data_IF_087893245642
#
_entry.id   IF_087893245642
#
_cell.length_a   1.000
_cell.length_b   1.000
_cell.length_c   1.000
_cell.angle_alpha   90.00
_cell.angle_beta   90.00
_cell.angle_gamma   90.00
#
_symmetry.space_group_name_H-M   'P 1'
#
loop_
_entity.id
_entity.type
_entity.pdbx_description
1 polymer ?
#
# COMPACT_ATOMS: atom_id res chain seq x y z
N UNK A 1 27.18 -7.06 -23.61
CA UNK A 1 25.40 -6.69 -23.37
C UNK A 1 24.46 -7.69 -22.18
N UNK A 2 25.15 -8.52 -21.87
CA UNK A 2 23.98 -9.64 -20.66
C UNK A 2 25.01 -8.75 -19.23
N UNK A 3 25.40 -8.11 -19.05
CA UNK A 3 25.76 -7.03 -17.98
C UNK A 3 24.84 -6.19 -17.03
N UNK A 4 24.83 -5.50 -18.34
CA UNK A 4 23.67 -4.02 -17.72
C UNK A 4 22.15 -4.62 -17.01
N UNK A 5 21.93 -6.02 -18.37
CA UNK A 5 20.55 -6.07 -17.96
C UNK A 5 20.11 -6.85 -16.58
N UNK A 6 21.58 -7.92 -16.18
CA UNK A 6 21.61 -8.22 -14.89
C UNK A 6 22.01 -7.17 -13.73
N UNK A 7 22.30 -6.40 -13.93
CA UNK A 7 22.71 -4.98 -13.03
C UNK A 7 21.88 -4.16 -12.73
N UNK A 8 20.53 -4.26 -14.10
CA UNK A 8 18.92 -3.29 -13.26
C UNK A 8 17.86 -4.27 -13.12
N UNK A 9 18.25 -5.29 -13.19
CA UNK A 9 17.06 -6.59 -12.20
C UNK A 9 17.94 -6.32 -10.92
N UNK A 10 19.08 -6.76 -10.53
CA UNK A 10 19.16 -6.50 -9.52
C UNK A 10 19.40 -5.67 -8.91
N UNK A 11 19.53 -4.09 -9.06
CA UNK A 11 18.77 -2.73 -8.10
C UNK A 11 17.49 -2.80 -8.05
N UNK A 12 16.44 -3.54 -9.51
CA UNK A 12 15.76 -3.35 -9.30
C UNK A 12 15.21 -4.24 -7.79
N UNK A 13 15.53 -5.67 -7.71
CA UNK A 13 15.10 -6.25 -6.64
C UNK A 13 15.82 -5.86 -5.33
N UNK A 14 16.86 -5.21 -4.96
CA UNK A 14 17.21 -4.10 -3.81
C UNK A 14 16.19 -3.58 -3.51
N UNK A 15 15.58 -2.62 -4.59
CA UNK A 15 14.84 -1.22 -4.54
C UNK A 15 13.83 -2.03 -3.71
N UNK A 16 13.17 -3.03 -4.82
CA UNK A 16 11.72 -3.22 -3.99
C UNK A 16 11.97 -4.16 -2.87
N UNK A 17 12.98 -4.74 -2.32
CA UNK A 17 13.05 -5.82 -0.66
C UNK A 17 12.92 -4.19 -0.13
N UNK A 18 14.32 -3.41 0.03
CA UNK A 18 14.04 -2.41 0.79
C UNK A 18 12.62 -1.49 0.81
N UNK A 19 11.89 -1.07 -0.50
CA UNK A 19 10.67 -0.73 -0.18
C UNK A 19 9.87 -1.31 0.93
N UNK A 20 9.38 -2.46 0.92
CA UNK A 20 8.72 -3.93 1.57
C UNK A 20 9.74 -3.64 2.88
N UNK A 21 10.59 -3.56 3.05
CA UNK A 21 10.81 -3.50 4.50
C UNK A 21 11.02 -2.13 5.34
N UNK A 22 10.82 -1.08 4.73
CA UNK A 22 10.37 0.07 4.85
C UNK A 22 8.87 0.13 5.86
N UNK A 23 8.13 -0.31 4.72
CA UNK A 23 6.72 -0.22 4.63
C UNK A 23 6.41 -1.09 5.94
N UNK A 24 7.19 -2.38 6.17
CA UNK A 24 7.34 -3.30 7.18
C UNK A 24 7.34 -3.43 8.27
N UNK A 25 8.08 -1.36 8.75
CA UNK A 25 8.86 -1.15 10.05
C UNK A 25 8.23 0.22 10.20
N UNK A 26 7.07 0.40 8.88
CA UNK A 26 6.58 1.92 9.28
C UNK A 26 5.81 1.51 10.80
N UNK A 27 4.94 0.30 11.00
CA UNK A 27 4.48 0.14 12.59
C UNK A 27 5.23 0.78 13.67
N UNK A 28 6.67 0.83 14.10
CA UNK A 28 7.31 1.25 14.60
C UNK A 28 7.72 2.60 14.88
N UNK A 29 7.36 2.77 13.86
CA UNK A 29 7.61 4.58 13.18
C UNK A 29 6.41 5.80 13.61
N UNK A 30 5.30 5.15 13.59
CA UNK A 30 3.85 5.80 13.80
C UNK A 30 3.63 4.86 15.51
N UNK A 31 4.39 4.28 15.98
CA UNK A 31 4.43 4.10 17.55
C UNK A 31 5.01 5.31 18.27
N UNK A 32 5.97 5.24 18.06
CA UNK A 32 6.84 6.89 18.53
C UNK A 32 5.73 8.42 18.58
N UNK A 33 4.07 7.97 17.70
CA UNK A 33 3.52 9.03 17.31
C UNK A 33 2.68 8.70 17.71
N UNK A 34 1.96 7.84 18.22
CA UNK A 34 0.95 6.84 19.87
C UNK A 34 0.29 8.42 20.01
N UNK A 35 1.18 8.85 21.11
CA UNK A 35 0.67 10.65 21.72
C UNK A 35 -0.61 11.53 20.46
N UNK A 36 0.57 11.45 19.56
CA UNK A 36 -0.24 12.48 18.52
C UNK A 36 -1.82 11.91 17.59
N UNK A 37 -2.81 12.46 17.32
CA UNK A 37 -3.87 12.40 17.11
C UNK A 37 -3.90 11.53 15.86
N UNK A 38 -4.21 10.67 15.28
CA UNK A 38 -4.25 9.84 13.42
C UNK A 38 -4.38 11.33 12.53
N UNK A 39 -5.43 11.87 12.88
CA UNK A 39 -5.61 13.45 11.60
C UNK A 39 -4.50 14.08 11.63
N UNK A 40 -3.80 14.55 12.61
CA UNK A 40 -2.60 15.13 12.69
C UNK A 40 -1.51 14.30 12.01
N UNK A 41 -0.93 13.03 12.44
CA UNK A 41 -0.43 12.47 11.50
C UNK A 41 -0.51 12.38 9.86
N UNK A 42 -1.37 12.01 9.78
CA UNK A 42 -2.00 11.73 8.31
C UNK A 42 -1.48 13.44 7.52
N UNK A 43 -1.81 14.12 8.37
CA UNK A 43 -1.95 15.91 7.71
C UNK A 43 -0.70 15.98 7.39
N UNK A 44 0.24 15.82 8.30
CA UNK A 44 1.56 16.53 8.31
C UNK A 44 2.24 15.22 7.25
N UNK A 45 1.82 13.79 7.21
CA UNK A 45 2.52 13.04 6.14
C UNK A 45 1.68 13.04 4.95
N UNK A 46 0.56 13.72 4.32
CA UNK A 46 0.59 14.60 3.07
C UNK A 46 0.78 15.53 3.06
N UNK A 47 1.14 16.69 3.61
CA UNK A 47 1.95 18.28 3.44
C UNK A 47 3.47 17.36 3.21
N UNK A 48 4.18 16.87 4.20
CA UNK A 48 5.54 16.76 3.92
C UNK A 48 5.73 15.75 2.48
N UNK A 49 5.08 14.99 2.18
CA UNK A 49 5.04 14.08 0.72
C UNK A 49 5.06 15.21 -0.25
N UNK A 50 4.11 15.70 -0.09
CA UNK A 50 3.89 16.57 -1.51
C UNK A 50 4.78 18.10 -1.54
N UNK A 51 5.56 17.95 -0.17
CA UNK A 51 6.59 19.07 -0.32
C UNK A 51 8.32 18.05 -0.91
N UNK A 52 8.22 17.06 -0.40
CA UNK A 52 9.08 15.54 -1.06
C UNK A 52 9.06 16.03 -2.66
N UNK A 53 7.84 15.05 -2.58
CA UNK A 53 6.90 15.12 -4.18
C UNK A 53 7.72 15.99 -5.22
N UNK A 54 6.93 17.44 -4.92
CA UNK A 54 7.84 18.57 -5.95
C UNK A 54 9.04 18.56 -6.09
N UNK A 55 9.88 18.55 -4.92
CA UNK A 55 11.28 18.48 -5.30
C UNK A 55 11.56 17.30 -6.53
N UNK A 56 11.08 16.23 -5.84
CA UNK A 56 11.50 14.88 -7.21
C UNK A 56 11.13 15.25 -8.49
N UNK A 57 9.79 15.69 -8.67
CA UNK A 57 9.10 16.52 -9.85
C UNK A 57 9.69 17.34 -10.61
N UNK A 58 10.41 18.29 -9.71
CA UNK A 58 11.05 19.32 -10.30
C UNK A 58 12.42 19.33 -10.42
N UNK A 59 13.06 18.00 -10.22
CA UNK A 59 14.20 17.42 -10.88
C UNK A 59 14.56 16.01 -11.90
N UNK A 60 13.25 15.40 -11.66
CA UNK A 60 12.77 14.29 -12.32
C UNK A 60 11.35 14.03 -13.26
N UNK A 61 10.52 14.93 -12.69
CA UNK A 61 9.20 14.24 -13.44
C UNK A 61 8.56 15.32 -14.51
N UNK A 62 8.98 16.68 -14.69
CA UNK A 62 8.30 17.64 -15.35
C UNK A 62 7.78 17.47 -16.65
N UNK A 63 8.87 16.20 -17.32
CA UNK A 63 7.95 15.92 -18.67
C UNK A 63 6.92 15.26 -18.57
N UNK A 64 6.92 13.72 -18.00
CA UNK A 64 5.92 12.99 -17.41
C UNK A 64 5.04 14.18 -16.91
N UNK A 65 4.51 15.11 -16.03
CA UNK A 65 3.51 15.69 -15.35
C UNK A 65 2.74 16.54 -16.62
N UNK A 66 3.57 16.67 -17.29
CA UNK A 66 3.26 17.79 -19.00
C UNK A 66 2.17 16.58 -19.50
N UNK A 67 2.88 15.80 -19.65
CA UNK A 67 2.44 14.77 -20.07
C UNK A 67 0.62 13.73 -19.81
N UNK A 68 0.79 13.74 -18.20
CA UNK A 68 -0.15 13.34 -17.72
C UNK A 68 -1.31 14.34 -17.11
N UNK A 69 -1.12 15.64 -17.17
CA UNK A 69 -1.80 17.12 -17.17
C UNK A 69 -2.66 16.93 -18.51
N UNK A 70 -1.73 17.12 -19.81
CA UNK A 70 -3.12 16.95 -21.01
C UNK A 70 -3.47 15.86 -21.21
N UNK A 71 -3.15 14.68 -20.49
CA UNK A 71 -4.23 13.54 -20.54
C UNK A 71 -5.41 13.56 -19.51
N UNK A 72 -4.91 14.11 -18.64
CA UNK A 72 -6.10 14.28 -17.63
C UNK A 72 -7.17 15.31 -18.43
N UNK A 73 -6.73 16.54 -18.96
CA UNK A 73 -7.50 17.02 -19.50
C UNK A 73 -8.42 16.83 -20.20
N UNK A 74 -8.68 16.01 -20.96
CA UNK A 74 -8.99 15.34 -22.10
C UNK A 74 -10.68 14.87 -21.82
N UNK A 75 -10.53 14.42 -20.65
CA UNK A 75 -11.74 13.75 -20.15
C UNK A 75 -11.93 13.66 -18.70
N UNK A 76 -13.13 14.53 -18.38
CA UNK A 76 -13.35 14.77 -16.92
C UNK A 76 -14.00 13.52 -16.14
N UNK A 77 -13.75 12.64 -16.93
CA UNK A 77 -13.88 10.93 -15.45
C UNK A 77 -12.59 10.80 -15.51
N UNK A 78 -11.84 10.59 -16.11
CA UNK A 78 -10.13 10.90 -15.88
C UNK A 78 -9.69 11.74 -14.32
N UNK A 79 -9.98 13.07 -14.24
CA UNK A 79 -9.93 13.76 -12.83
C UNK A 79 -11.03 13.16 -12.33
N UNK A 80 -11.76 12.54 -11.64
CA UNK A 80 -12.89 12.06 -11.02
C UNK A 80 -12.22 10.59 -10.93
N UNK A 81 -11.40 9.98 -11.62
CA UNK A 81 -10.80 8.49 -10.80
C UNK A 81 -9.52 9.11 -10.16
N UNK A 82 -9.06 10.44 -10.55
CA UNK A 82 -7.84 10.56 -9.95
C UNK A 82 -8.34 11.11 -8.44
N UNK A 83 -9.64 12.38 -8.35
CA UNK A 83 -10.24 12.56 -7.20
C UNK A 83 -10.21 11.13 -5.89
N UNK A 84 -11.24 10.12 -6.85
CA UNK A 84 -11.45 8.65 -6.63
C UNK A 84 -9.93 8.10 -5.47
N UNK A 85 -9.01 8.26 -6.35
CA UNK A 85 -7.58 7.68 -5.78
C UNK A 85 -7.41 8.13 -4.79
N UNK A 86 -6.95 9.65 -4.87
CA UNK A 86 -6.69 10.68 -3.93
C UNK A 86 -7.74 10.03 -2.63
N UNK A 87 -9.25 9.99 -2.79
CA UNK A 87 -9.56 9.95 -1.29
C UNK A 87 -9.36 8.50 -0.71
N UNK A 88 -9.64 7.43 -1.83
CA UNK A 88 -8.86 5.83 -1.55
C UNK A 88 -7.70 5.61 -0.50
N UNK A 89 -6.77 5.95 -1.61
CA UNK A 89 -5.57 6.06 -0.67
C UNK A 89 -5.57 7.15 0.90
N UNK A 90 -6.48 8.06 0.93
CA UNK A 90 -5.76 9.23 2.26
C UNK A 90 -6.75 7.96 3.37
N UNK A 91 -7.95 7.62 2.76
CA UNK A 91 -8.79 7.00 3.66
C UNK A 91 -8.11 5.41 4.00
N UNK A 92 -7.18 4.96 3.34
CA UNK A 92 -6.40 3.79 3.40
C UNK A 92 -5.26 3.77 4.34
N UNK A 93 -4.80 5.16 4.51
CA UNK A 93 -3.76 6.11 5.41
C UNK A 93 -4.04 6.61 6.61
N UNK A 94 -5.15 6.96 7.04
CA UNK A 94 -5.59 7.40 8.18
C UNK A 94 -6.05 5.65 8.54
N UNK A 95 -6.86 4.92 8.28
CA UNK A 95 -7.33 3.91 8.73
C UNK A 95 -5.70 3.00 9.56
N UNK A 96 -4.94 3.21 8.31
CA UNK A 96 -3.41 2.44 8.70
C UNK A 96 -2.55 3.35 9.64
N UNK A 97 -2.61 3.99 9.87
CA UNK A 97 -1.94 5.03 11.57
C UNK A 97 -2.98 5.16 12.31
N UNK A 98 -4.08 5.12 12.63
CA UNK A 98 -5.12 4.88 13.15
C UNK A 98 -5.16 3.51 13.87
N UNK A 99 -5.25 2.51 13.21
CA UNK A 99 -4.96 0.89 13.70
C UNK A 99 -3.66 0.78 14.68
N UNK A 100 -2.66 1.44 13.79
CA UNK A 100 -0.91 1.52 14.53
C UNK A 100 -0.97 1.82 15.98
N UNK A 101 -1.72 3.13 15.49
CA UNK A 101 -1.61 3.96 16.76
C UNK A 101 -2.55 3.39 18.21
N UNK A 102 -3.71 2.66 17.46
CA UNK A 102 -4.32 2.20 18.57
C UNK A 102 -3.95 0.26 19.22
N UNK A 103 -3.22 0.27 18.99
CA UNK A 103 -2.34 -1.44 18.95
C UNK A 103 -3.32 -2.28 18.29
N UNK A 104 -3.26 -1.93 16.52
CA UNK A 104 -4.29 -3.37 15.70
C UNK A 104 -2.95 -3.67 14.60
N UNK A 105 -2.06 -3.63 15.09
CA UNK A 105 -0.74 -4.05 14.17
C UNK A 105 -0.88 -5.14 13.20
N UNK A 106 -1.75 -6.45 14.09
CA UNK A 106 -1.69 -7.93 13.88
C UNK A 106 -2.93 -7.48 12.80
N UNK A 107 -3.75 -6.96 13.13
CA UNK A 107 -4.97 -6.96 11.81
C UNK A 107 -4.48 -5.32 10.66
N UNK A 108 -4.17 -4.95 10.76
CA UNK A 108 -3.49 -4.59 9.31
C UNK A 108 -2.56 -5.62 8.63
N UNK A 109 -1.65 -6.32 9.38
CA UNK A 109 -0.88 -7.33 8.39
C UNK A 109 -1.97 -7.99 8.16
N UNK A 110 -2.61 -8.76 8.64
CA UNK A 110 -3.90 -9.73 7.64
C UNK A 110 -4.64 -8.70 6.85
N UNK A 111 -5.50 -7.45 7.02
CA UNK A 111 -5.59 -6.64 5.88
C UNK A 111 -4.79 -6.67 4.63
N UNK A 112 -3.36 -6.15 4.81
CA UNK A 112 -2.38 -6.27 3.54
C UNK A 112 -1.51 -7.50 2.67
N UNK A 113 -2.14 -8.89 3.90
CA UNK A 113 -2.14 -10.29 3.19
C UNK A 113 -3.71 -10.69 2.25
N UNK A 114 -4.50 -10.31 2.55
CA UNK A 114 -5.86 -10.25 1.43
C UNK A 114 -5.73 -9.03 0.67
N UNK A 115 -4.94 -8.44 0.21
CA UNK A 115 -5.01 -7.52 -0.32
C UNK A 115 -4.35 -7.83 -1.94
N UNK A 116 -3.58 -8.77 -2.13
CA UNK A 116 -3.55 -9.62 -3.72
C UNK A 116 -4.84 -10.14 -3.99
N UNK A 117 -5.21 -11.02 -3.08
CA UNK A 117 -6.80 -11.61 -3.08
C UNK A 117 -8.09 -10.89 -3.28
N UNK A 118 -8.15 -9.64 -2.88
CA UNK A 118 -9.18 -8.72 -3.36
C UNK A 118 -8.78 -7.86 -4.60
N UNK A 119 -7.28 -7.63 -4.88
CA UNK A 119 -6.78 -7.37 -6.54
C UNK A 119 -7.55 -8.08 -7.18
N UNK A 120 -7.60 -9.33 -7.55
CA UNK A 120 -7.65 -10.15 -7.84
C UNK A 120 -9.23 -10.58 -8.37
N UNK A 121 -10.15 -10.57 -7.52
CA UNK A 121 -11.59 -10.43 -7.07
C UNK A 121 -12.05 -8.70 -8.18
N UNK A 122 -11.45 -7.86 -7.74
CA UNK A 122 -11.61 -6.25 -8.61
C UNK A 122 -11.11 -6.76 -9.96
N UNK A 123 -10.21 -7.97 -10.48
CA UNK A 123 -9.65 -7.77 -11.59
C UNK A 123 -11.25 -8.59 -12.39
N UNK A 124 -11.54 -9.11 -12.07
CA UNK A 124 -12.77 -10.20 -12.15
C UNK A 124 -14.17 -9.57 -12.64
N UNK A 125 -14.33 -8.60 -11.67
CA UNK A 125 -15.63 -8.01 -11.23
C UNK A 125 -15.81 -6.43 -12.73
N UNK A 126 -14.38 -5.57 -12.59
CA UNK A 126 -14.21 -4.62 -13.10
C UNK A 126 -13.66 -4.78 -14.67
N UNK A 127 -12.76 -5.42 -14.61
CA UNK A 127 -11.98 -5.71 -15.78
C UNK A 127 -12.08 -7.06 -16.28
N UNK A 128 -13.32 -8.09 -16.31
CA UNK A 128 -14.37 -9.19 -16.78
C UNK A 128 -12.87 -10.19 -16.86
N UNK A 129 -11.99 -9.70 -15.98
CA UNK A 129 -10.21 -11.25 -15.95
C UNK A 129 -11.31 -12.31 -15.62
N UNK A 130 -10.90 -13.56 -16.20
CA UNK A 130 -10.77 -15.03 -16.26
C UNK A 130 -10.44 -15.39 -15.02
N UNK A 131 -10.67 -15.84 -13.60
CA UNK A 131 -9.97 -16.82 -12.43
C UNK A 131 -10.26 -17.87 -13.04
N UNK A 132 -8.21 -18.37 -12.87
CA UNK A 132 -7.94 -20.08 -12.91
C UNK A 132 -8.37 -20.80 -11.71
N UNK A 133 -8.23 -21.53 -11.77
CA UNK A 133 -8.87 -22.00 -10.63
C UNK A 133 -8.42 -22.27 -9.67
N UNK A 134 -6.86 -22.17 -9.62
CA UNK A 134 -5.76 -21.79 -7.77
C UNK A 134 -6.24 -20.61 -7.68
N UNK A 135 -7.10 -19.78 -8.01
CA UNK A 135 -7.24 -18.27 -8.05
C UNK A 135 -8.17 -18.23 -7.06
N UNK A 136 -9.23 -18.95 -7.88
CA UNK A 136 -10.94 -19.54 -7.34
C UNK A 136 -10.48 -20.38 -5.98
N UNK A 137 -9.60 -20.97 -5.35
CA UNK A 137 -9.42 -21.85 -4.37
C UNK A 137 -8.56 -20.99 -3.35
N UNK A 138 -8.16 -19.97 -3.99
CA UNK A 138 -7.36 -19.15 -2.74
C UNK A 138 -7.97 -17.78 -2.37
N UNK A 139 -9.26 -17.64 -3.06
CA UNK A 139 -10.01 -16.33 -2.71
C UNK A 139 -10.89 -17.62 -1.48
N UNK A 140 -11.68 -18.29 -1.76
CA UNK A 140 -12.17 -19.59 -1.27
C UNK A 140 -11.60 -19.66 0.45
N UNK A 141 -10.11 -19.96 0.18
CA UNK A 141 -9.84 -20.33 1.65
C UNK A 141 -9.69 -19.12 2.44
N UNK A 142 -9.32 -17.93 1.62
CA UNK A 142 -8.83 -16.80 2.26
C UNK A 142 -10.34 -16.67 3.30
N UNK A 143 -11.93 -16.37 2.66
CA UNK A 143 -12.90 -16.04 2.92
C UNK A 143 -13.56 -17.18 3.88
N UNK A 144 -12.70 -18.08 4.05
CA UNK A 144 -13.17 -19.45 5.14
C UNK A 144 -12.21 -18.95 6.65
N UNK A 145 -10.79 -18.33 6.50
CA UNK A 145 -9.75 -17.66 7.38
C UNK A 145 -10.94 -17.11 7.85
N UNK A 146 -10.99 -15.71 7.23
CA UNK A 146 -11.74 -14.46 7.69
C UNK A 146 -13.02 -15.04 8.60
N UNK A 147 -14.18 -15.91 8.19
CA UNK A 147 -15.11 -16.15 8.69
C UNK A 147 -14.73 -17.18 10.03
N UNK A 148 -14.01 -18.08 10.04
CA UNK A 148 -13.56 -18.65 11.28
C UNK A 148 -12.88 -17.89 12.19
N UNK A 149 -12.11 -16.30 11.78
CA UNK A 149 -11.75 -15.95 12.80
C UNK A 149 -12.89 -14.30 13.01
N UNK A 150 -14.22 -14.21 12.68
CA UNK A 150 -15.02 -13.77 13.05
C UNK A 150 -16.00 -14.72 14.11
N UNK A 151 -16.10 -16.07 13.73
CA UNK A 151 -16.78 -17.22 14.43
C UNK A 151 -16.36 -17.00 15.85
N UNK A 152 -14.57 -16.88 15.97
CA UNK A 152 -13.88 -17.58 17.52
C UNK A 152 -13.60 -16.15 18.10
N UNK A 153 -13.59 -15.02 17.04
CA UNK A 153 -13.14 -13.89 17.75
C UNK A 153 -14.13 -13.21 18.35
N UNK A 154 -15.03 -13.50 17.89
CA UNK A 154 -17.11 -12.89 18.21
C UNK A 154 -16.98 -11.31 17.31
N UNK A 155 -16.16 -10.77 16.88
CA UNK A 155 -16.20 -10.00 16.26
C UNK A 155 -15.47 -9.69 14.72
N UNK A 156 -16.47 -8.85 13.61
CA UNK A 156 -16.10 -8.63 12.95
C UNK A 156 -14.97 -8.24 11.87
N UNK A 157 -14.04 -9.22 11.25
CA UNK A 157 -12.84 -7.99 10.67
C UNK A 157 -12.64 -6.80 10.07
N UNK A 158 -13.58 -5.99 10.26
CA UNK A 158 -13.35 -4.57 9.42
C UNK A 158 -12.58 -3.81 9.21
N UNK A 159 -11.85 -4.01 10.46
CA UNK A 159 -9.86 -3.38 9.56
C UNK A 159 -9.12 -3.88 8.63
N UNK A 160 -9.48 -5.10 8.91
CA UNK A 160 -8.36 -5.78 7.92
C UNK A 160 -9.08 -5.62 6.35
N UNK A 161 -10.59 -5.75 6.06
CA UNK A 161 -11.00 -5.57 5.05
C UNK A 161 -11.03 -4.44 4.62
N UNK A 162 -11.24 -3.13 5.41
CA UNK A 162 -11.27 -2.19 5.02
C UNK A 162 -9.67 -1.60 4.31
N UNK A 163 -8.59 -2.03 5.32
CA UNK A 163 -7.57 -1.46 4.84
C UNK A 163 -7.53 -2.37 3.46
N UNK A 164 -7.70 -3.88 3.12
CA UNK A 164 -7.36 -4.63 1.95
C UNK A 164 -8.70 -3.80 0.99
N UNK A 165 -9.87 -3.88 0.99
CA UNK A 165 -10.93 -2.86 -0.01
C UNK A 165 -10.25 -1.65 -0.34
N UNK A 166 -9.89 -0.71 0.46
CA UNK A 166 -9.30 0.97 0.26
C UNK A 166 -8.35 1.06 -1.00
N UNK A 167 -7.31 -0.24 -0.63
CA UNK A 167 -6.45 -0.21 -1.22
C UNK A 167 -6.13 -0.86 -2.74
N UNK A 168 -7.02 -2.55 -2.58
CA UNK A 168 -7.30 -2.65 -3.91
C UNK A 168 -8.25 -2.12 -5.13
N UNK A 169 -9.14 -1.32 -4.28
CA UNK A 169 -9.99 -0.14 -4.84
C UNK A 169 -8.64 0.64 -5.31
N UNK A 170 -7.71 1.21 -5.10
CA UNK A 170 -7.41 2.55 -5.19
C UNK A 170 -6.23 1.32 -6.56
N UNK A 171 -5.93 0.75 -6.36
CA UNK A 171 -4.98 -0.02 -7.02
C UNK A 171 -5.52 -0.28 -8.43
N UNK A 172 -7.02 -1.05 -8.23
CA UNK A 172 -8.00 -0.75 -9.37
C UNK A 172 -8.13 0.71 -10.43
N UNK A 173 -8.37 1.57 -9.69
CA UNK A 173 -8.23 2.95 -10.12
C UNK A 173 -7.23 3.79 -10.94
N UNK A 174 -6.35 3.40 -10.00
CA UNK A 174 -4.74 3.20 -10.43
C UNK A 174 -4.79 2.80 -12.26
N UNK A 175 -5.00 1.33 -12.32
CA UNK A 175 -5.02 0.46 -13.20
C UNK A 175 -5.71 1.31 -14.49
N UNK A 176 -6.51 2.08 -14.08
CA UNK A 176 -7.62 2.42 -15.42
C UNK A 176 -7.06 4.30 -15.76
N UNK A 177 -6.81 4.92 -14.82
CA UNK A 177 -5.83 5.96 -14.60
C UNK A 177 -4.67 5.86 -15.81
N UNK A 178 -3.66 4.99 -15.74
CA UNK A 178 -2.76 5.11 -16.29
C UNK A 178 -1.51 5.96 -15.95
N UNK A 179 -1.20 6.67 -14.82
CA UNK A 179 -0.30 8.00 -14.93
C UNK A 179 1.06 7.42 -14.61
N UNK A 180 2.06 8.35 -14.99
CA UNK A 180 2.93 7.74 -14.43
C UNK A 180 3.45 8.27 -12.57
N UNK A 181 4.06 7.47 -11.98
CA UNK A 181 4.14 7.21 -10.67
C UNK A 181 4.18 8.54 -9.61
N UNK A 182 5.30 9.06 -10.14
CA UNK A 182 6.06 10.25 -9.89
C UNK A 182 4.52 11.82 -9.78
N UNK A 183 3.85 11.87 -11.27
CA UNK A 183 2.84 12.38 -11.31
C UNK A 183 1.75 12.08 -10.32
N UNK A 184 1.18 10.98 -10.81
CA UNK A 184 0.25 10.33 -9.53
C UNK A 184 0.17 10.67 -8.29
N UNK A 185 1.50 10.41 -7.43
CA UNK A 185 1.74 10.92 -6.11
C UNK A 185 2.19 11.79 -5.96
N UNK A 186 1.98 13.04 -6.59
CA UNK A 186 2.10 14.22 -6.17
C UNK A 186 0.85 14.98 -6.60
N UNK A 187 -0.23 14.65 -7.59
CA UNK A 187 -1.26 14.62 -7.61
C UNK A 187 -2.50 14.70 -6.57
N UNK A 188 -2.46 13.14 -6.32
CA UNK A 188 -3.06 13.10 -5.77
C UNK A 188 -2.84 13.49 -4.15
N UNK A 189 -1.64 13.75 -3.85
CA UNK A 189 -1.33 14.51 -2.62
C UNK A 189 -1.86 16.21 -2.60
N UNK A 190 -1.12 16.58 -4.07
CA UNK A 190 -2.10 17.84 -3.81
C UNK A 190 -3.24 18.08 -3.87
N UNK A 191 -3.79 16.90 -4.11
CA UNK A 191 -5.70 17.13 -3.92
C UNK A 191 -5.75 17.11 -2.44
N UNK A 192 -5.27 16.62 -1.85
CA UNK A 192 -5.69 15.83 -0.23
C UNK A 192 -4.97 17.25 0.80
N UNK A 193 -3.91 18.21 -0.11
CA UNK A 193 -3.18 18.83 0.51
C UNK A 193 -3.84 20.49 1.53
N UNK A 194 -4.93 20.63 0.43
CA UNK A 194 -5.48 21.54 1.14
C UNK A 194 -6.40 21.53 2.53
N UNK A 195 -7.16 20.48 2.57
CA UNK A 195 -7.95 19.92 3.65
C UNK A 195 -6.92 19.92 4.82
N UNK A 196 -5.52 19.15 4.59
CA UNK A 196 -4.59 18.99 5.16
C UNK A 196 -4.10 19.86 6.40
N UNK A 197 -3.39 21.20 5.31
CA UNK A 197 -3.15 22.47 5.65
C UNK A 197 -4.25 22.69 6.43
N UNK A 198 -5.42 22.73 6.33
CA UNK A 198 -6.34 23.69 6.57
C UNK A 198 -6.55 22.83 8.18
N UNK A 199 -6.19 21.88 8.14
CA UNK A 199 -6.76 20.70 9.56
C UNK A 199 -5.48 21.07 10.42
N UNK A 200 -4.06 21.15 9.77
CA UNK A 200 -2.76 21.34 10.62
C UNK A 200 -2.92 22.94 11.08
N UNK A 201 -3.82 23.96 10.33
CA UNK A 201 -3.93 25.31 10.83
C UNK A 201 -5.22 25.36 11.88
N UNK A 202 -6.06 24.47 12.03
CA UNK A 202 -6.96 24.78 13.18
C UNK A 202 -6.72 24.03 14.55
N UNK A 203 -5.51 22.65 14.18
CA UNK A 203 -5.01 22.15 15.29
C UNK A 203 -4.31 23.05 16.32
N UNK A 204 -3.72 23.94 15.49
CA UNK A 204 -2.54 25.04 15.73
C UNK A 204 -3.12 26.27 16.69
N UNK A 205 -4.25 26.66 15.41
CA UNK A 205 -5.19 28.19 16.34
C UNK A 205 -5.98 27.77 17.89
N UNK A 206 -6.21 26.48 17.59
CA UNK A 206 -7.01 26.01 18.85
C UNK A 206 -5.63 25.31 20.22
N UNK A 207 -4.24 25.36 19.68
CA UNK A 207 -3.40 24.83 20.80
C UNK A 207 -3.62 23.41 21.11
N UNK A 208 -4.51 23.12 20.12
CA UNK A 208 -4.36 21.50 19.96
C UNK A 208 -3.50 20.28 19.59
N UNK A 209 -2.69 21.01 18.58
CA UNK A 209 -1.41 20.19 17.44
C UNK A 209 -0.09 20.10 18.44
N UNK A 210 0.47 19.20 17.85
CA UNK A 210 1.48 18.93 18.48
C UNK A 210 3.00 19.30 17.97
N UNK A 211 2.48 19.92 16.33
CA UNK A 211 3.80 20.05 15.54
C UNK A 211 4.44 21.30 16.12
N UNK A 212 5.38 21.90 16.47
CA UNK A 212 6.46 22.71 17.26
C UNK A 212 5.79 23.26 18.56
N UNK A 213 4.86 22.57 18.94
CA UNK A 213 4.28 22.73 20.35
C UNK A 213 4.62 21.59 21.55
N UNK A 214 4.93 20.55 21.14
CA UNK A 214 5.49 19.62 21.90
C UNK A 214 6.87 19.22 21.53
N UNK A 215 7.23 18.12 22.11
CA UNK A 215 8.77 18.26 21.76
C UNK A 215 9.55 18.04 20.54
N UNK A 216 10.72 18.32 20.20
CA UNK A 216 11.80 18.83 19.11
C UNK A 216 11.66 17.24 18.59
N UNK A 217 11.66 16.04 19.26
CA UNK A 217 11.46 14.60 18.29
C UNK A 217 10.19 14.23 17.78
N UNK A 218 9.58 14.92 18.91
CA UNK A 218 7.58 14.67 17.64
C UNK A 218 7.58 15.37 16.49
N UNK A 219 7.98 16.64 16.63
CA UNK A 219 8.11 18.04 15.54
C UNK A 219 9.06 17.14 14.62
N UNK A 220 10.25 16.40 14.79
CA UNK A 220 11.02 15.90 13.20
C UNK A 220 10.46 14.53 13.01
N UNK A 221 9.55 14.10 13.81
CA UNK A 221 8.73 12.74 13.13
C UNK A 221 7.67 13.39 12.68
N UNK A 222 6.93 14.13 12.29
CA UNK A 222 6.11 14.38 11.86
C UNK A 222 6.74 15.62 10.40
N UNK A 223 7.49 15.79 10.65
CA UNK A 223 8.38 16.27 9.10
C UNK A 223 8.79 15.36 8.67
N UNK A 224 9.75 14.21 9.09
CA UNK A 224 9.63 12.78 8.53
C UNK A 224 9.02 12.19 7.91
N UNK A 225 7.89 11.91 8.29
CA UNK A 225 6.74 10.93 8.01
C UNK A 225 5.98 11.54 6.39
N UNK A 226 6.53 12.79 6.16
CA UNK A 226 6.70 12.82 4.35
C UNK A 226 8.13 12.12 3.73
N UNK A 227 8.85 12.14 3.95
CA UNK A 227 10.07 11.05 3.64
C UNK A 227 10.01 9.67 3.83
N UNK A 228 9.15 9.42 5.15
CA UNK A 228 9.05 7.64 5.00
C UNK A 228 7.83 7.20 4.64
N UNK A 229 7.09 8.19 3.71
CA UNK A 229 5.98 7.74 3.09
C UNK A 229 5.88 7.61 1.15
N UNK A 230 7.36 8.61 0.88
CA UNK A 230 7.76 9.51 0.02
C UNK A 230 8.75 8.45 -0.97
N UNK A 231 10.07 7.95 0.19
CA UNK A 231 10.76 7.27 -0.20
C UNK A 231 10.93 5.96 -0.95
N UNK A 232 9.85 5.11 0.03
CA UNK A 232 9.82 3.48 -0.23
C UNK A 232 8.64 3.50 -1.52
N UNK A 233 7.89 4.79 -1.90
CA UNK A 233 6.89 4.62 -3.03
C UNK A 233 7.52 4.91 -4.47
N UNK A 234 9.20 5.43 -4.26
CA UNK A 234 9.94 5.56 -5.73
C UNK A 234 10.76 4.47 -5.65
N UNK A 235 10.85 4.10 -4.57
CA UNK A 235 12.05 2.79 -4.29
C UNK A 235 11.10 1.44 -5.31
N UNK A 236 9.67 1.24 -4.80
CA UNK A 236 8.95 0.54 -5.40
C UNK A 236 8.56 0.60 -6.67
N UNK A 237 8.73 2.09 -6.80
CA UNK A 237 8.00 2.18 -8.68
C UNK A 237 9.70 1.58 -10.05
N UNK A 238 10.57 2.05 -9.04
CA UNK A 238 11.78 1.58 -9.70
C UNK A 238 11.48 0.06 -9.62
N UNK A 239 11.62 -0.57 -8.55
CA UNK A 239 11.49 -2.41 -8.54
C UNK A 239 10.69 -2.47 -9.83
N UNK A 240 9.16 -1.71 -9.72
CA UNK A 240 8.13 -2.67 -10.01
C UNK A 240 8.28 -2.31 -11.69
N UNK A 241 9.43 -1.44 -12.38
CA UNK A 241 9.52 -0.89 -13.87
C UNK A 241 10.87 -2.36 -13.98
N UNK A 242 11.40 -2.75 -13.22
CA UNK A 242 13.23 -3.47 -13.10
C UNK A 242 12.42 -4.93 -13.25
N UNK A 243 11.71 -4.90 -12.63
CA UNK A 243 11.14 -6.95 -12.19
C UNK A 243 9.52 -7.24 -12.58
N UNK A 244 9.88 -8.71 -13.09
CA UNK A 244 8.40 -9.37 -13.47
C UNK A 244 7.97 -9.08 -12.52
N UNK A 245 6.39 -9.22 -12.48
CA UNK A 245 4.98 -8.78 -11.66
C UNK A 245 5.30 -10.17 -10.74
N UNK A 246 5.54 -11.14 -10.80
CA UNK A 246 5.75 -12.64 -10.39
C UNK A 246 6.61 -12.36 -9.20
N UNK A 247 7.84 -12.06 -9.10
CA UNK A 247 9.19 -11.34 -8.15
C UNK A 247 8.45 -10.95 -7.42
N UNK A 248 8.17 -9.31 -7.65
CA UNK A 248 7.22 -8.56 -6.76
C UNK A 248 6.31 -8.88 -6.09
N UNK A 249 5.22 -9.52 -6.38
CA UNK A 249 4.16 -9.89 -6.02
C UNK A 249 4.49 -10.78 -4.61
N UNK A 250 6.03 -11.76 -4.65
CA UNK A 250 6.52 -12.41 -3.52
C UNK A 250 7.14 -11.54 -2.40
N UNK A 251 7.99 -10.44 -3.15
CA UNK A 251 8.67 -9.23 -2.56
C UNK A 251 7.54 -8.49 -1.07
N UNK A 252 6.45 -8.43 -1.88
CA UNK A 252 5.15 -7.27 -1.03
C UNK A 252 4.65 -8.55 -0.02
N UNK A 253 5.29 -9.85 0.20
CA UNK A 253 4.82 -10.04 1.27
C UNK A 253 5.81 -10.21 2.69
N UNK A 254 6.96 -9.31 2.01
CA UNK A 254 7.66 -8.70 3.00
C UNK A 254 7.04 -7.88 4.27
N UNK A 255 6.31 -7.03 3.92
CA UNK A 255 5.90 -6.12 4.16
C UNK A 255 4.94 -6.47 5.80
N UNK A 256 3.36 -7.22 5.11
CA UNK A 256 3.12 -7.76 6.27
C UNK A 256 3.55 -8.97 7.24
N UNK A 257 4.71 -9.64 7.05
CA UNK A 257 5.15 -9.99 8.10
C UNK A 257 6.24 -9.93 8.91
N UNK A 258 6.40 -8.83 8.02
CA UNK A 258 7.60 -7.64 9.09
C UNK A 258 6.11 -6.99 10.42
N UNK A 259 5.38 -6.50 9.79
CA UNK A 259 4.40 -6.25 10.56
C UNK A 259 3.47 -6.91 11.69
N UNK A 260 3.14 -8.09 10.99
CA UNK A 260 3.03 -9.32 12.10
C UNK A 260 3.95 -10.09 13.21
N UNK A 261 5.12 -9.65 13.06
CA UNK A 261 6.04 -10.13 13.85
C UNK A 261 6.42 -9.17 15.05
N UNK A 262 6.27 -7.60 14.24
CA UNK A 262 6.18 -6.33 15.28
C UNK A 262 5.16 -6.43 16.10
N UNK A 263 4.16 -6.57 15.75
CA UNK A 263 2.62 -6.97 16.48
C UNK A 263 2.82 -8.28 17.49
N UNK A 264 3.31 -8.79 17.65
CA UNK A 264 3.71 -9.89 18.57
C UNK A 264 4.76 -9.59 19.44
N UNK A 265 6.17 -9.25 18.44
CA UNK A 265 7.84 -9.18 19.59
C UNK A 265 7.55 -7.71 20.42
N UNK A 266 6.95 -6.64 19.53
CA UNK A 266 7.17 -5.40 19.99
C UNK A 266 6.16 -4.71 20.61
N UNK A 267 4.41 -4.93 19.82
CA UNK A 267 3.67 -4.30 20.61
C UNK A 267 3.07 -4.99 21.58
N UNK A 268 3.42 -6.42 21.81
CA UNK A 268 2.63 -7.71 22.57
C UNK A 268 0.79 -7.70 22.30
N UNK A 269 0.89 -7.18 20.63
CA UNK A 269 -0.45 -7.73 20.80
C UNK A 269 -1.35 -9.21 21.15
N UNK A 270 -2.29 -9.38 21.62
CA UNK A 270 -2.70 -10.92 21.82
C UNK A 270 -2.99 -11.38 20.25
N UNK A 271 -2.24 -12.27 20.66
CA UNK A 271 -2.62 -13.46 19.18
C UNK A 271 -2.73 -14.64 19.78
N UNK A 272 -4.42 -15.22 19.48
CA UNK A 272 -5.28 -15.91 19.95
C UNK A 272 -4.95 -16.99 18.62
N UNK A 273 -5.53 -17.94 18.82
CA UNK A 273 -6.13 -19.26 18.07
C UNK A 273 -7.01 -18.71 16.91
N UNK A 274 -7.98 -18.14 17.30
CA UNK A 274 -8.67 -17.02 16.05
C UNK A 274 -7.66 -16.47 15.17
N UNK A 275 -7.11 -15.67 15.45
CA UNK A 275 -6.06 -15.01 14.40
C UNK A 275 -4.85 -15.98 14.05
N UNK A 276 -4.68 -17.25 14.67
CA UNK A 276 -3.72 -18.14 13.82
C UNK A 276 -4.20 -19.19 12.91
N UNK A 277 -5.63 -19.26 13.48
CA UNK A 277 -6.61 -19.89 12.20
C UNK A 277 -6.91 -19.09 11.00
N UNK A 278 -6.90 -18.16 11.08
CA UNK A 278 -7.13 -16.86 9.99
C UNK A 278 -5.78 -16.93 9.10
N UNK A 279 -4.91 -16.95 9.84
CA UNK A 279 -3.43 -16.38 8.97
C UNK A 279 -2.99 -17.73 8.42
N UNK A 280 -3.22 -18.78 8.83
CA UNK A 280 -3.24 -20.50 8.37
C UNK A 280 -3.78 -20.32 7.18
N UNK A 281 -4.91 -20.28 7.14
CA UNK A 281 -6.03 -20.44 5.76
C UNK A 281 -5.31 -19.36 4.52
N UNK A 282 -4.65 -17.73 5.11
CA UNK A 282 -4.68 -16.72 4.59
C UNK A 282 -3.57 -17.46 3.42
N UNK A 283 -2.07 -17.97 4.74
CA UNK A 283 -1.13 -18.19 4.27
C UNK A 283 -0.92 -19.45 2.89
N UNK A 284 -2.01 -20.43 3.26
CA UNK A 284 -1.77 -21.61 2.58
C UNK A 284 -2.76 -21.22 1.21
N UNK A 285 -3.85 -19.93 1.23
CA UNK A 285 -4.31 -19.89 0.64
C UNK A 285 -3.41 -18.49 -0.41
N UNK A 286 -2.47 -17.76 -0.06
CA UNK A 286 -0.87 -17.15 -0.45
C UNK A 286 -0.27 -18.34 -1.67
N UNK A 287 -0.07 -19.19 -0.54
CA UNK A 287 1.07 -20.37 -1.31
C UNK A 287 0.54 -20.70 -2.77
N UNK A 288 -0.91 -21.60 -2.80
CA UNK A 288 -1.59 -22.03 -3.28
C UNK A 288 -1.87 -20.72 -5.23
N UNK A 289 -1.58 -19.49 -4.82
CA UNK A 289 -2.28 -18.27 -5.29
C UNK A 289 -0.70 -17.94 -5.97
N UNK A 290 -0.05 -18.37 -5.75
CA UNK A 290 1.51 -18.01 -5.96
C UNK A 290 1.95 -19.03 -6.87
N UNK A 291 2.08 -20.23 -6.56
CA UNK A 291 1.91 -21.80 -7.30
C UNK A 291 1.18 -21.73 -8.78
N UNK A 292 -0.18 -21.40 -8.63
CA UNK A 292 -0.86 -20.37 -9.57
C UNK A 292 -0.92 -20.13 -10.45
N UNK A 293 -0.15 -18.80 -10.44
CA UNK A 293 0.15 -17.39 -11.63
C UNK A 293 1.68 -18.55 -11.59
N UNK A 294 2.97 -19.01 -11.23
CA UNK A 294 3.90 -19.47 -11.70
C UNK A 294 3.71 -20.60 -12.54
N UNK A 295 2.28 -21.51 -12.32
CA UNK A 295 2.49 -22.11 -13.09
C UNK A 295 1.33 -21.96 -14.61
N UNK A 296 0.46 -20.47 -14.31
CA UNK A 296 -0.19 -19.94 -15.75
C UNK A 296 0.65 -19.38 -16.54
N UNK A 297 1.81 -18.73 -16.22
CA UNK A 297 2.90 -17.66 -16.87
C UNK A 297 3.89 -18.92 -17.57
N UNK A 298 4.20 -19.79 -17.07
CA UNK A 298 4.91 -20.68 -17.84
C UNK A 298 4.24 -21.72 -18.92
N UNK A 299 3.19 -21.74 -18.68
CA UNK A 299 2.35 -22.44 -19.90
C UNK A 299 2.09 -21.36 -21.17
N UNK A 300 1.88 -19.68 -20.81
CA UNK A 300 1.62 -19.22 -21.46
C UNK A 300 3.36 -18.81 -22.45
N UNK A 301 3.84 -18.81 -21.95
CA UNK A 301 5.31 -18.67 -22.25
C UNK A 301 5.91 -19.81 -23.36
N UNK A 302 5.58 -21.11 -22.65
CA UNK A 302 5.31 -22.49 -23.60
C UNK A 302 4.79 -22.46 -24.54
N UNK A 303 3.56 -21.74 -24.48
CA UNK A 303 2.90 -21.64 -25.93
C UNK A 303 2.55 -20.90 -26.68
N UNK A 304 3.23 -19.42 -26.58
CA UNK A 304 3.95 -18.66 -27.28
C UNK A 304 5.36 -19.13 -28.18
N UNK A 305 6.46 -19.78 -27.27
CA UNK A 305 7.48 -20.62 -28.27
C UNK A 305 7.09 -21.19 -29.20
N UNK A 306 6.11 -22.03 -29.09
CA UNK A 306 5.51 -22.98 -29.94
C UNK A 306 4.76 -22.64 -31.08
N UNK A 307 4.21 -21.77 -31.01
CA UNK A 307 3.55 -21.14 -32.16
C UNK A 307 4.67 -20.27 -33.28
N UNK A 308 5.35 -19.80 -32.75
CA UNK A 308 6.63 -19.29 -33.37
C UNK A 308 8.20 -19.97 -34.17
#
# INVERSE_FOLDING_TARGET
>A
MPDSSYKHYRLGFFAACSSFIIWGTLPLYWYFLSHVEAGEILSHRIAWSFVFMLFVLIFAGRKQLKEDLAFLREKTSRILLLLTAAVLVTANWLTYIWAVTHGHVIDTSIGYYLNPLLSVLLGVVMFSEKLSTPKRISIVLAAIGLALMTWQGGHFPWLALLLAGTFALYGAVKKMLHLQPISSITLETLIVLAPSIIYIYNLHSNSSGHFLTSDVTTTFLLLGAGIVTAVPLLLFSYGANELPLNVLGFIQYISPTLAFVWGIFFFHEPFGTDKLMALSFIWISLVIFTIGERLQISRSTYKQKNRS
#
